data_IF_030266523818
#
_entry.id   IF_030266523818
#
_cell.length_a   1.000
_cell.length_b   1.000
_cell.length_c   1.000
_cell.angle_alpha   90.00
_cell.angle_beta   90.00
_cell.angle_gamma   90.00
#
_symmetry.space_group_name_H-M   'P 1'
#
loop_
_entity.id
_entity.type
_entity.pdbx_description
1 polymer ?
#
# COMPACT_ATOMS: atom_id res chain seq x y z
N UNK A 1 0.27 11.07 15.76
CA UNK A 1 -0.60 10.19 14.81
C UNK A 1 -0.78 8.93 14.91
N UNK A 2 -1.47 8.61 14.66
CA UNK A 2 -1.87 6.62 14.54
C UNK A 2 -2.44 6.73 13.10
N UNK A 3 -1.15 5.79 12.41
CA UNK A 3 -1.59 5.40 11.36
C UNK A 3 -2.22 3.92 11.33
N UNK A 4 -3.75 3.62 10.67
CA UNK A 4 -4.66 2.83 10.92
C UNK A 4 -4.54 1.40 10.04
N UNK A 5 -4.14 1.87 8.67
CA UNK A 5 -3.59 0.78 8.04
C UNK A 5 -2.76 -0.09 7.72
N UNK A 6 -1.97 -0.15 8.68
CA UNK A 6 -1.47 -1.74 8.67
C UNK A 6 -1.68 -2.53 9.44
N UNK A 7 -1.81 -3.86 8.64
CA UNK A 7 -2.11 -5.05 9.76
C UNK A 7 -0.74 -5.76 10.23
N UNK A 8 -1.44 -7.18 11.00
CA UNK A 8 -0.40 -8.00 11.58
C UNK A 8 0.75 -9.03 10.66
N UNK A 9 0.38 -9.02 9.01
CA UNK A 9 0.77 -9.70 8.19
C UNK A 9 2.21 -8.94 7.97
N UNK A 10 2.59 -7.61 8.07
CA UNK A 10 3.31 -6.80 7.81
C UNK A 10 4.60 -7.26 8.60
N UNK A 11 5.66 -7.58 8.02
CA UNK A 11 6.87 -7.39 9.03
C UNK A 11 7.18 -5.85 9.64
N UNK A 12 7.28 -6.10 10.93
CA UNK A 12 7.03 -4.54 11.68
C UNK A 12 8.27 -3.91 11.37
N UNK A 13 9.40 -4.51 11.14
CA UNK A 13 10.75 -3.56 11.33
C UNK A 13 10.47 -3.03 9.89
N UNK A 14 10.39 -3.79 8.85
CA UNK A 14 9.99 -2.75 7.65
C UNK A 14 8.85 -1.68 7.64
N UNK A 15 8.01 -2.37 7.95
CA UNK A 15 6.56 -1.43 8.09
C UNK A 15 6.59 -0.16 9.16
N UNK A 16 7.53 -0.13 10.61
CA UNK A 16 7.79 1.17 11.00
C UNK A 16 9.15 1.84 10.74
N UNK A 17 10.00 1.00 9.63
CA UNK A 17 11.01 2.16 9.03
C UNK A 17 10.65 2.50 8.06
N UNK A 18 9.77 2.17 6.74
CA UNK A 18 8.97 2.62 5.99
C UNK A 18 8.28 4.01 6.18
N UNK A 19 7.08 3.95 7.38
CA UNK A 19 6.37 4.67 8.31
C UNK A 19 7.36 5.75 8.21
N UNK A 20 8.56 5.48 9.39
CA UNK A 20 9.47 6.55 9.66
C UNK A 20 9.89 7.46 8.31
N UNK A 21 10.26 6.67 7.42
CA UNK A 21 11.12 7.26 6.35
C UNK A 21 10.13 8.17 5.50
N UNK A 22 8.80 7.56 5.27
CA UNK A 22 7.88 8.64 4.44
C UNK A 22 7.88 9.96 5.45
N UNK A 23 7.24 9.63 6.97
CA UNK A 23 7.22 10.81 7.76
C UNK A 23 8.38 11.63 8.10
N UNK A 24 10.00 12.04 7.58
CA UNK A 24 10.94 12.20 7.37
C UNK A 24 10.93 13.04 5.82
N UNK A 25 10.69 12.47 5.06
CA UNK A 25 10.32 13.04 3.82
C UNK A 25 9.55 13.98 3.71
N UNK A 26 8.15 13.71 4.14
CA UNK A 26 7.31 14.51 4.31
C UNK A 26 7.59 15.80 5.37
N UNK A 27 8.74 15.68 6.47
CA UNK A 27 9.24 16.54 6.86
C UNK A 27 10.10 17.90 6.23
N UNK A 28 11.21 17.00 5.52
CA UNK A 28 11.86 17.68 4.91
C UNK A 28 11.36 18.45 3.45
N UNK A 29 10.51 18.14 2.76
CA UNK A 29 10.04 18.61 1.73
C UNK A 29 8.74 19.49 1.93
N UNK A 30 8.43 19.60 3.24
CA UNK A 30 7.32 20.24 3.65
C UNK A 30 5.86 20.39 3.54
N UNK A 31 5.77 18.59 3.31
CA UNK A 31 4.47 18.41 2.25
C UNK A 31 3.11 18.69 3.55
N UNK A 32 2.53 19.31 3.01
CA UNK A 32 0.84 19.90 3.75
C UNK A 32 -0.28 18.84 3.72
N UNK A 33 -0.63 18.08 4.60
CA UNK A 33 -1.34 17.07 4.60
C UNK A 33 -2.99 17.23 3.89
N UNK A 34 -3.07 18.36 3.80
CA UNK A 34 -4.10 18.97 3.56
C UNK A 34 -5.12 19.29 4.79
N UNK A 35 -6.50 19.70 4.87
CA UNK A 35 -7.44 19.92 5.47
C UNK A 35 -7.86 18.47 6.15
N UNK A 36 -7.87 18.54 7.87
CA UNK A 36 -8.68 17.40 8.48
C UNK A 36 -10.14 16.98 8.03
N UNK A 37 -9.95 15.84 7.97
CA UNK A 37 -11.22 15.05 7.93
C UNK A 37 -12.04 14.99 8.93
N UNK A 38 -13.32 15.89 9.65
CA UNK A 38 -14.36 15.50 10.70
C UNK A 38 -14.71 14.34 10.58
N UNK A 39 -15.19 14.00 9.12
CA UNK A 39 -16.61 13.04 8.74
C UNK A 39 -16.53 11.60 8.99
N UNK A 40 -16.89 10.78 9.39
CA UNK A 40 -17.43 9.46 9.27
C UNK A 40 -16.82 9.36 7.71
N UNK A 41 -15.75 8.84 7.87
CA UNK A 41 -15.19 8.09 6.22
C UNK A 41 -16.25 7.09 5.76
N UNK A 42 -16.95 6.30 6.60
CA UNK A 42 -18.30 4.95 5.84
C UNK A 42 -19.45 5.93 5.64
N UNK A 43 -20.05 6.81 6.13
CA UNK A 43 -21.14 7.53 5.87
C UNK A 43 -20.89 8.28 4.98
N UNK A 44 -19.94 8.69 4.04
CA UNK A 44 -19.61 9.01 2.93
C UNK A 44 -20.71 9.45 1.82
N UNK A 45 -20.81 10.44 1.25
CA UNK A 45 -21.62 9.91 -0.12
C UNK A 45 -20.76 9.56 -0.93
N UNK A 46 -20.71 8.76 -2.15
CA UNK A 46 -19.79 8.11 -3.34
C UNK A 46 -18.61 8.92 -4.13
N UNK A 47 -19.94 10.44 -4.09
CA UNK A 47 -18.75 11.47 -5.03
C UNK A 47 -18.15 12.34 -4.24
N UNK A 48 -18.18 12.60 -2.49
CA UNK A 48 -17.49 13.09 -1.74
C UNK A 48 -16.32 11.80 -1.47
N UNK A 49 -16.59 10.92 -1.45
CA UNK A 49 -15.24 9.51 -1.02
C UNK A 49 -14.28 9.77 -2.45
N UNK A 50 -14.76 9.83 -3.82
CA UNK A 50 -13.99 9.83 -4.64
C UNK A 50 -12.88 10.95 -4.75
N UNK A 51 -13.03 11.97 -4.18
CA UNK A 51 -12.64 12.91 -3.98
C UNK A 51 -11.66 13.16 -3.21
N UNK A 52 -11.17 11.71 -2.13
CA UNK A 52 -10.47 11.66 -1.27
C UNK A 52 -9.25 10.30 -1.57
N UNK A 53 -8.12 10.84 -1.18
CA UNK A 53 -7.14 9.99 -1.69
C UNK A 53 -7.10 8.34 -1.07
N UNK A 54 -7.20 6.93 -1.48
CA UNK A 54 -7.20 5.89 -0.86
C UNK A 54 -6.17 5.04 -0.84
N UNK A 55 -5.79 4.42 -0.25
CA UNK A 55 -5.27 2.54 -0.17
C UNK A 55 -5.32 2.00 -1.00
N UNK A 56 -4.48 1.51 -1.85
CA UNK A 56 -4.15 0.68 -2.72
C UNK A 56 -5.26 -0.25 -2.11
N UNK A 57 -5.89 -0.56 -3.39
CA UNK A 57 -6.87 -1.56 -3.48
C UNK A 57 -6.18 -3.34 -3.75
N UNK A 58 -5.08 -3.47 -4.16
CA UNK A 58 -4.70 -4.61 -4.20
C UNK A 58 -3.08 -4.97 -4.28
N UNK A 59 -2.32 -6.17 -3.43
CA UNK A 59 -0.89 -6.16 -3.50
C UNK A 59 -0.22 -5.59 -4.77
N UNK A 60 -0.63 -5.98 -5.88
CA UNK A 60 -0.20 -5.71 -7.18
C UNK A 60 -0.17 -3.88 -6.99
N UNK A 61 -0.90 -3.38 -6.65
CA UNK A 61 -1.03 -1.78 -6.63
C UNK A 61 -0.03 -1.50 -5.69
N UNK A 62 -0.11 -1.94 -4.50
CA UNK A 62 1.20 -1.35 -3.55
C UNK A 62 2.43 -1.61 -4.10
N UNK A 63 3.17 -3.10 -4.45
CA UNK A 63 4.36 -3.18 -5.54
C UNK A 63 4.43 -2.54 -6.44
N UNK A 64 3.19 -1.82 -7.68
CA UNK A 64 3.95 -0.89 -8.34
C UNK A 64 3.97 0.74 -7.92
N UNK A 65 3.09 1.40 -6.95
CA UNK A 65 2.97 2.03 -6.01
C UNK A 65 4.94 2.59 -5.75
N UNK A 66 5.24 1.11 -5.04
CA UNK A 66 6.74 1.07 -4.57
C UNK A 66 7.67 0.84 -5.47
N UNK A 67 7.38 0.55 -6.69
CA UNK A 67 8.38 0.74 -7.88
C UNK A 67 8.49 1.92 -8.34
N UNK A 68 7.41 1.93 -8.41
CA UNK A 68 7.31 4.13 -8.78
C UNK A 68 7.44 4.86 -8.15
N UNK A 69 7.86 4.77 -6.35
CA UNK A 69 8.05 5.79 -5.38
C UNK A 69 8.93 5.04 -4.37
N UNK A 70 10.15 4.75 -4.72
CA UNK A 70 10.97 4.26 -3.10
C UNK A 70 12.17 5.12 -3.05
N UNK A 71 12.28 6.02 -3.62
CA UNK A 71 13.37 7.20 -3.60
C UNK A 71 13.16 7.81 -1.57
N UNK A 72 11.89 7.94 -1.21
CA UNK A 72 12.12 8.02 0.10
C UNK A 72 12.62 7.38 1.03
N UNK A 73 12.74 6.09 0.52
CA UNK A 73 13.34 4.55 1.28
C UNK A 73 14.75 4.70 1.10
N UNK A 74 15.21 4.95 -0.04
CA UNK A 74 16.66 5.06 0.00
C UNK A 74 18.17 5.89 0.73
N UNK A 75 16.94 7.39 1.46
CA UNK A 75 17.36 7.95 2.15
C UNK A 75 18.60 7.66 3.16
N UNK A 76 19.60 8.04 3.20
CA UNK A 76 20.73 7.62 3.95
C UNK A 76 20.70 6.02 3.84
N UNK A 77 20.67 5.48 3.21
CA UNK A 77 20.98 3.83 3.18
C UNK A 77 19.93 2.91 4.17
N UNK A 78 18.86 3.94 4.11
CA UNK A 78 18.17 2.65 5.08
C UNK A 78 17.76 1.57 4.41
N UNK A 79 17.26 1.78 3.18
CA UNK A 79 16.84 0.64 2.39
C UNK A 79 17.90 0.55 1.09
N UNK A 80 18.18 -0.68 0.62
CA UNK A 80 18.83 -0.02 -0.69
C UNK A 80 17.99 -0.64 -1.67
N UNK A 81 18.29 -0.17 -3.31
CA UNK A 81 17.33 -0.62 -4.41
C UNK A 81 17.23 -1.72 -4.31
N UNK A 82 18.75 -2.45 -4.16
CA UNK A 82 18.51 -4.58 -4.70
C UNK A 82 17.77 -5.39 -3.17
N UNK A 83 17.23 -4.30 -2.38
CA UNK A 83 16.54 -5.24 -0.98
C UNK A 83 15.40 -4.66 -1.25
N UNK A 84 14.45 -3.46 -2.75
CA UNK A 84 13.42 -3.52 -2.79
C UNK A 84 13.00 -3.84 -3.77
N UNK A 85 13.77 -4.04 -4.65
CA UNK A 85 14.09 -5.00 -6.06
C UNK A 85 13.42 -6.47 -5.42
N UNK A 86 13.70 -6.93 -4.57
CA UNK A 86 14.60 -8.29 -4.48
C UNK A 86 12.93 -8.70 -3.38
N UNK A 87 12.78 -7.70 -2.42
CA UNK A 87 11.56 -7.56 -1.98
C UNK A 87 9.91 -7.97 -3.17
N UNK A 88 9.83 -6.87 -3.67
CA UNK A 88 8.90 -6.71 -4.89
C UNK A 88 8.92 -7.85 -5.17
N UNK A 89 9.90 -8.41 -5.90
CA UNK A 89 10.03 -10.37 -6.98
C UNK A 89 9.30 -11.09 -6.18
N UNK A 90 9.74 -11.64 -5.13
CA UNK A 90 9.26 -11.82 -3.79
C UNK A 90 7.75 -12.00 -3.73
N UNK A 91 7.12 -10.76 -3.95
CA UNK A 91 5.57 -10.50 -3.79
C UNK A 91 4.79 -10.41 -4.55
N UNK A 92 5.82 -10.33 -5.73
CA UNK A 92 5.08 -11.08 -7.18
C UNK A 92 4.60 -12.25 -7.24
N UNK A 93 5.65 -13.22 -7.14
CA UNK A 93 5.29 -14.48 -7.03
C UNK A 93 4.45 -14.80 -6.33
N UNK A 94 4.03 -14.66 -5.03
CA UNK A 94 2.73 -14.58 -3.83
C UNK A 94 1.87 -14.06 -4.72
N UNK A 95 1.41 -12.88 -5.34
CA UNK A 95 0.50 -12.13 -6.09
C UNK A 95 -0.25 -13.37 -7.17
N UNK A 96 0.94 -13.72 -7.81
CA UNK A 96 1.07 -14.37 -8.89
C UNK A 96 -0.16 -15.96 -8.65
N UNK A 97 0.75 -16.28 -7.89
CA UNK A 97 0.01 -17.75 -6.85
C UNK A 97 -1.16 -17.54 -7.09
N UNK A 98 -1.90 -16.73 -6.31
CA UNK A 98 -3.87 -16.22 -6.07
C UNK A 98 -3.92 -15.93 -7.10
N UNK A 99 -3.73 -15.49 -8.14
CA UNK A 99 -4.14 -14.87 -9.11
C UNK A 99 -4.23 -15.81 -10.30
N UNK A 100 -3.25 -16.18 -10.44
CA UNK A 100 -3.26 -17.73 -11.10
C UNK A 100 -3.75 -18.85 -10.87
N UNK A 101 -4.59 -19.13 -9.99
CA UNK A 101 -5.35 -20.31 -8.95
C UNK A 101 -6.81 -20.25 -9.64
N UNK A 102 -8.06 -20.75 -9.25
CA UNK A 102 -9.46 -20.39 -9.29
C UNK A 102 -9.93 -20.25 -8.34
N UNK A 103 -10.60 -19.00 -7.65
CA UNK A 103 -11.32 -19.26 -6.27
C UNK A 103 -12.63 -20.12 -6.37
N UNK A 104 -12.51 -20.56 -4.88
CA UNK A 104 -14.08 -20.92 -5.21
C UNK A 104 -15.53 -20.90 -5.40
N UNK A 105 -15.37 -19.12 -5.11
CA UNK A 105 -16.07 -18.21 -5.26
C UNK A 105 -16.64 -18.40 -7.01
N UNK A 106 -15.55 -18.58 -7.94
CA UNK A 106 -15.73 -18.59 -9.33
C UNK A 106 -16.56 -19.82 -9.92
N UNK A 107 -16.52 -20.56 -9.22
CA UNK A 107 -17.31 -21.53 -9.10
C UNK A 107 -19.22 -21.60 -9.69
N UNK A 108 -19.21 -21.26 -7.87
CA UNK A 108 -20.46 -20.46 -7.51
C UNK A 108 -20.70 -19.18 -8.76
N UNK A 109 -20.08 -18.57 -9.15
CA UNK A 109 -20.64 -17.74 -10.10
C UNK A 109 -20.45 -18.30 -11.85
N UNK A 110 -19.89 -19.20 -12.03
CA UNK A 110 -19.65 -19.09 -13.40
C UNK A 110 -19.65 -20.78 -13.64
N UNK A 111 -19.44 -21.95 -12.98
CA UNK A 111 -19.97 -22.77 -12.99
C UNK A 111 -21.08 -23.82 -14.08
N UNK A 112 -22.05 -22.98 -14.47
CA UNK A 112 -23.35 -23.32 -15.09
C UNK A 112 -23.66 -22.37 -15.92
N UNK A 113 -22.58 -21.43 -16.14
CA UNK A 113 -22.57 -20.69 -17.64
C UNK A 113 -22.20 -21.48 -18.97
#
# INVERSE_FOLDING_TARGET
IEVRFPDCTADPYLAFAAMLMAGLDGIKNHIEPGDPMDKNLYDLPAEEAAAIPQVCTSLEEALKSLEADHDYLLEGGVFSEDFIQSFIDLKVEEDTKVRSTPHPAEFELYYAL
#
